data_IF_440646982284
#
_entry.id   IF_440646982284
#
_cell.length_a   1.000
_cell.length_b   1.000
_cell.length_c   1.000
_cell.angle_alpha   90.00
_cell.angle_beta   90.00
_cell.angle_gamma   90.00
#
_symmetry.space_group_name_H-M   'P 1'
#
loop_
_entity.id
_entity.type
_entity.pdbx_description
1 polymer ?
#
# COMPACT_ATOMS: atom_id res chain seq x y z
N UNK A 1 -25.31 -43.04 -8.47
CA UNK A 1 -24.86 -43.37 -9.89
C UNK A 1 -26.09 -42.49 -10.96
N UNK A 2 -25.56 -41.78 -12.41
CA UNK A 2 -26.56 -41.13 -13.25
C UNK A 2 -27.27 -39.91 -13.04
N UNK A 3 -26.25 -38.77 -13.87
CA UNK A 3 -26.97 -37.84 -14.96
C UNK A 3 -26.58 -37.93 -16.01
N UNK A 4 -27.46 -38.02 -16.95
CA UNK A 4 -27.34 -38.32 -17.83
C UNK A 4 -26.83 -36.77 -18.80
N UNK A 5 -26.06 -36.72 -19.37
CA UNK A 5 -25.72 -36.12 -20.50
C UNK A 5 -26.98 -35.59 -21.41
N UNK A 6 -27.46 -34.57 -22.39
CA UNK A 6 -26.57 -33.98 -23.33
C UNK A 6 -27.73 -33.05 -24.26
N UNK A 7 -26.96 -31.83 -24.17
CA UNK A 7 -27.73 -31.40 -25.06
C UNK A 7 -26.22 -30.06 -26.21
N UNK A 8 -26.21 -30.61 -27.12
CA UNK A 8 -25.69 -29.94 -28.56
C UNK A 8 -26.57 -29.01 -29.24
N UNK A 9 -26.42 -28.07 -29.55
CA UNK A 9 -27.18 -27.34 -30.70
C UNK A 9 -26.30 -25.89 -30.74
N UNK A 10 -26.30 -25.47 -31.76
CA UNK A 10 -25.78 -25.70 -33.52
C UNK A 10 -25.30 -24.35 -34.15
N UNK A 11 -24.51 -24.91 -34.94
CA UNK A 11 -24.28 -23.94 -36.34
C UNK A 11 -24.77 -23.20 -36.80
N UNK A 12 -24.50 -21.71 -36.76
CA UNK A 12 -25.41 -21.06 -37.82
C UNK A 12 -24.04 -20.05 -38.47
N UNK A 13 -23.60 -20.45 -39.71
CA UNK A 13 -23.30 -19.50 -40.40
C UNK A 13 -23.77 -18.31 -41.48
N UNK A 14 -22.99 -17.05 -41.41
CA UNK A 14 -23.51 -16.34 -41.69
C UNK A 14 -22.20 -15.85 -42.87
N UNK A 15 -22.47 -15.73 -44.12
CA UNK A 15 -21.33 -15.62 -45.24
C UNK A 15 -22.23 -14.25 -45.74
N UNK A 16 -21.65 -13.19 -46.04
CA UNK A 16 -21.81 -12.31 -47.35
C UNK A 16 -20.72 -11.57 -47.18
N UNK A 17 -19.81 -11.07 -48.43
CA UNK A 17 -18.47 -10.82 -48.41
C UNK A 17 -19.39 -8.88 -49.11
N UNK A 18 -18.24 -8.40 -49.82
CA UNK A 18 -17.38 -6.89 -49.59
C UNK A 18 -17.95 -5.99 -50.01
N UNK A 19 -17.33 -4.86 -50.24
CA UNK A 19 -17.15 -3.64 -51.32
C UNK A 19 -17.90 -2.51 -50.67
N UNK A 20 -17.06 -0.98 -51.24
CA UNK A 20 -16.34 -0.35 -50.24
C UNK A 20 -17.03 1.12 -50.30
N UNK A 21 -16.10 2.29 -49.90
CA UNK A 21 -15.93 3.36 -50.56
C UNK A 21 -15.50 4.26 -50.09
N UNK A 22 -14.03 5.00 -50.48
CA UNK A 22 -13.03 6.02 -49.86
C UNK A 22 -13.90 7.02 -49.47
N UNK A 23 -12.73 8.11 -48.51
CA UNK A 23 -12.60 8.99 -48.79
C UNK A 23 -11.21 9.60 -47.60
N UNK A 24 -10.52 10.28 -48.14
CA UNK A 24 -8.82 10.34 -48.08
C UNK A 24 -9.52 11.75 -46.77
N UNK A 25 -8.55 11.63 -45.50
CA UNK A 25 -8.15 13.20 -45.27
C UNK A 25 -6.64 12.67 -44.34
N UNK A 26 -5.41 13.18 -45.21
CA UNK A 26 -4.40 13.47 -45.00
C UNK A 26 -3.90 14.28 -44.54
N UNK A 27 -3.98 14.70 -42.92
CA UNK A 27 -2.89 16.00 -42.64
C UNK A 27 -2.12 15.11 -42.00
N UNK A 28 -0.82 15.03 -42.48
CA UNK A 28 0.67 15.37 -42.10
C UNK A 28 1.37 16.31 -41.22
N UNK A 29 1.33 15.84 -40.01
CA UNK A 29 2.27 17.23 -39.29
C UNK A 29 3.19 16.25 -38.46
N UNK A 30 4.69 16.90 -38.80
CA UNK A 30 5.84 16.48 -38.62
C UNK A 30 6.33 16.39 -36.91
N UNK A 31 7.22 15.53 -36.17
CA UNK A 31 7.73 15.98 -35.23
C UNK A 31 8.50 16.89 -34.72
N UNK A 32 8.82 17.85 -33.87
CA UNK A 32 9.86 18.19 -33.18
C UNK A 32 10.15 17.88 -31.25
N UNK A 33 11.12 17.51 -31.78
CA UNK A 33 12.20 17.42 -30.55
C UNK A 33 12.09 18.42 -29.43
N UNK A 34 11.91 18.50 -28.58
CA UNK A 34 12.69 19.23 -27.56
C UNK A 34 12.73 18.63 -25.79
N UNK A 35 13.87 18.06 -25.84
CA UNK A 35 14.80 17.49 -24.81
C UNK A 35 14.13 18.93 -23.56
N UNK A 36 14.18 18.63 -22.57
CA UNK A 36 14.47 19.46 -21.48
C UNK A 36 14.82 18.80 -19.97
N UNK A 37 15.45 18.52 -19.15
CA UNK A 37 15.76 17.59 -18.34
C UNK A 37 16.76 18.31 -17.56
N UNK A 38 15.85 18.73 -16.04
CA UNK A 38 16.60 19.45 -15.23
C UNK A 38 16.19 19.09 -13.70
N UNK A 39 17.43 17.96 -13.31
CA UNK A 39 17.18 17.38 -12.10
C UNK A 39 17.77 18.50 -11.08
N UNK A 40 17.44 18.69 -9.95
CA UNK A 40 17.99 19.16 -8.56
C UNK A 40 16.63 19.18 -7.55
N UNK A 41 16.98 17.62 -7.10
CA UNK A 41 16.38 17.67 -5.60
C UNK A 41 17.48 18.97 -4.63
N UNK A 42 16.89 19.82 -3.43
CA UNK A 42 17.81 19.99 -2.38
C UNK A 42 16.66 19.07 -1.07
N UNK A 43 16.58 18.25 -0.25
CA UNK A 43 16.07 18.39 0.85
C UNK A 43 16.07 19.92 1.74
N UNK A 44 15.37 20.63 2.32
CA UNK A 44 15.84 21.59 3.57
C UNK A 44 14.98 21.08 4.51
N UNK A 45 15.93 20.58 5.69
CA UNK A 45 15.07 20.21 7.26
C UNK A 45 15.48 21.73 8.16
N UNK A 46 14.56 22.28 8.55
CA UNK A 46 14.66 23.69 9.22
C UNK A 46 13.24 23.86 10.05
N UNK A 47 13.01 22.96 11.17
CA UNK A 47 12.02 22.99 11.93
C UNK A 47 12.70 23.80 13.43
N UNK A 48 12.37 25.09 13.54
CA UNK A 48 12.86 25.28 14.92
C UNK A 48 12.17 25.31 15.87
N UNK A 49 12.12 24.71 17.21
CA UNK A 49 11.16 24.63 18.06
C UNK A 49 11.33 25.49 18.78
N UNK A 50 10.42 26.76 19.31
CA UNK A 50 10.89 27.85 19.60
C UNK A 50 10.98 27.71 21.82
N UNK A 51 11.69 26.97 22.30
CA UNK A 51 11.64 27.14 24.01
C UNK A 51 13.25 27.45 23.68
N UNK A 52 13.64 28.92 23.78
CA UNK A 52 15.28 29.22 24.58
C UNK A 52 14.85 29.39 25.80
N UNK A 53 15.07 28.88 27.12
CA UNK A 53 15.24 29.71 28.28
C UNK A 53 15.80 30.56 28.69
N UNK A 54 15.22 31.92 28.86
CA UNK A 54 15.72 32.76 29.17
C UNK A 54 16.09 32.78 30.74
N UNK A 55 16.95 33.02 30.94
CA UNK A 55 17.98 33.48 32.07
C UNK A 55 17.61 35.08 32.33
N UNK A 56 17.19 35.14 33.88
CA UNK A 56 16.36 36.37 34.45
C UNK A 56 17.39 37.69 34.25
N UNK A 57 16.64 38.74 34.73
CA UNK A 57 17.19 39.62 35.26
C UNK A 57 16.32 40.53 36.13
N UNK A 58 16.19 40.80 37.63
CA UNK A 58 14.99 41.46 38.36
C UNK A 58 14.97 43.47 37.66
N UNK A 59 13.29 43.54 37.94
CA UNK A 59 13.23 45.20 38.73
C UNK A 59 12.04 45.19 39.14
N UNK A 60 11.02 44.77 40.08
CA UNK A 60 9.95 45.61 40.61
C UNK A 60 8.70 46.22 40.05
N UNK A 61 7.74 46.45 41.21
CA UNK A 61 6.01 46.55 40.20
C UNK A 61 5.76 48.03 40.10
N UNK A 62 4.29 48.23 40.16
CA UNK A 62 2.72 47.86 40.93
C UNK A 62 1.69 47.78 40.10
N UNK A 63 0.91 46.70 40.83
CA UNK A 63 -0.45 46.80 39.82
C UNK A 63 -1.50 45.36 40.40
N UNK A 64 -2.89 46.02 41.34
CA UNK A 64 -3.42 44.69 41.69
C UNK A 64 -4.17 43.67 41.18
N UNK A 65 -4.35 42.68 40.85
CA UNK A 65 -5.44 41.45 41.24
C UNK A 65 -4.94 40.81 42.13
N UNK A 66 -6.37 40.14 42.44
CA UNK A 66 -6.22 39.09 43.46
C UNK A 66 -5.32 37.43 42.70
N UNK A 67 -5.13 36.64 43.69
CA UNK A 67 -4.35 35.47 42.62
C UNK A 67 -5.57 34.68 42.79
N UNK A 68 -5.83 33.90 41.45
CA UNK A 68 -7.04 32.43 41.26
C UNK A 68 -5.98 31.89 42.09
N UNK A 69 -6.94 31.20 42.88
CA UNK A 69 -6.62 29.75 43.66
C UNK A 69 -5.62 29.24 42.66
N UNK A 70 -4.34 29.06 42.33
CA UNK A 70 -3.40 28.11 42.20
C UNK A 70 -3.19 26.73 42.47
N UNK A 71 -3.98 25.88 41.33
CA UNK A 71 -4.76 24.62 41.45
C UNK A 71 -3.65 23.66 42.81
N UNK A 72 -3.80 23.65 43.91
CA UNK A 72 -3.10 23.10 45.05
C UNK A 72 -2.79 21.73 44.46
N UNK A 73 -2.02 21.12 44.03
CA UNK A 73 -1.56 20.19 43.10
C UNK A 73 -1.36 19.51 44.94
N UNK A 74 -2.44 18.76 45.32
CA UNK A 74 -2.03 17.95 46.70
C UNK A 74 -1.33 16.67 46.37
N UNK A 75 0.31 17.63 46.97
CA UNK A 75 1.46 16.14 47.02
C UNK A 75 0.77 15.04 47.92
N UNK A 76 0.09 13.89 47.03
CA UNK A 76 -0.33 13.20 48.31
C UNK A 76 0.89 11.89 48.27
N UNK A 77 1.31 12.68 49.62
CA UNK A 77 2.63 11.95 50.34
C UNK A 77 2.14 9.92 49.97
N UNK A 78 2.42 9.37 48.96
CA UNK A 78 2.18 7.46 49.01
C UNK A 78 2.97 7.48 50.34
N UNK A 79 2.09 6.40 51.15
CA UNK A 79 2.84 5.65 51.99
C UNK A 79 3.88 4.37 51.28
N UNK A 80 4.90 4.21 52.01
CA UNK A 80 5.82 2.56 51.28
C UNK A 80 5.19 1.74 51.08
N UNK A 81 3.82 1.29 51.53
CA UNK A 81 2.91 0.44 51.28
C UNK A 81 2.04 0.22 49.81
N UNK A 82 2.13 1.77 49.91
CA UNK A 82 1.29 1.63 48.48
C UNK A 82 1.98 1.88 47.11
N UNK A 83 3.16 2.72 47.66
CA UNK A 83 4.31 2.97 46.97
C UNK A 83 5.03 1.29 46.07
N UNK A 84 4.88 0.60 47.02
CA UNK A 84 4.82 -0.98 46.86
C UNK A 84 3.96 -1.74 45.94
N UNK A 85 2.64 -1.33 46.38
CA UNK A 85 1.38 -1.86 45.57
C UNK A 85 1.71 -1.24 44.04
N UNK A 86 1.81 -0.10 44.01
CA UNK A 86 1.88 0.58 42.50
C UNK A 86 2.83 -0.02 41.93
N UNK A 87 3.98 -0.45 42.51
CA UNK A 87 5.48 -0.96 41.81
C UNK A 87 5.16 -2.19 41.58
N UNK A 88 4.14 -2.99 41.93
CA UNK A 88 4.14 -4.66 41.74
C UNK A 88 2.89 -4.55 41.36
N UNK A 89 1.80 -3.68 40.49
CA UNK A 89 0.87 -3.46 39.89
C UNK A 89 1.57 -3.01 38.38
N UNK A 90 2.61 -2.78 38.36
CA UNK A 90 3.31 -2.08 37.12
C UNK A 90 4.07 -3.33 36.34
N UNK A 91 3.85 -4.54 36.70
CA UNK A 91 4.36 -5.60 36.17
C UNK A 91 4.02 -5.70 34.20
N UNK A 92 5.31 -5.61 33.78
CA UNK A 92 4.79 -5.53 32.26
C UNK A 92 4.04 -6.57 31.99
N UNK A 93 2.56 -6.21 30.95
CA UNK A 93 1.82 -7.03 30.74
C UNK A 93 2.26 -8.31 29.99
N UNK A 94 3.47 -7.92 28.99
CA UNK A 94 4.33 -8.98 28.47
C UNK A 94 5.35 -9.94 29.49
N UNK A 95 5.53 -11.15 28.95
CA UNK A 95 6.44 -11.48 29.69
C UNK A 95 8.01 -11.10 29.16
N UNK A 96 8.50 -10.91 30.39
CA UNK A 96 10.16 -10.19 30.19
C UNK A 96 10.97 -11.55 29.38
N UNK A 97 10.66 -12.40 29.13
CA UNK A 97 11.02 -13.20 28.07
C UNK A 97 10.01 -13.91 27.23
N UNK A 98 9.75 -14.00 25.81
CA UNK A 98 8.63 -14.42 24.91
C UNK A 98 9.55 -15.98 24.83
N UNK A 99 8.78 -17.23 25.31
CA UNK A 99 9.31 -18.69 24.93
C UNK A 99 9.88 -18.24 23.66
N UNK A 100 11.37 -18.01 23.20
CA UNK A 100 11.88 -17.88 21.84
C UNK A 100 11.50 -19.16 21.03
N UNK A 101 10.36 -19.08 20.11
CA UNK A 101 10.42 -20.30 19.42
C UNK A 101 10.77 -19.78 18.20
N UNK A 102 11.33 -20.94 17.05
CA UNK A 102 12.23 -20.36 15.61
C UNK A 102 10.55 -19.60 15.24
N UNK A 103 11.32 -18.84 14.42
CA UNK A 103 10.06 -17.81 13.81
C UNK A 103 10.54 -18.73 12.16
N UNK A 104 9.33 -18.59 12.06
CA UNK A 104 8.71 -18.90 10.24
C UNK A 104 8.72 -17.92 9.09
N UNK A 105 9.87 -18.11 8.34
CA UNK A 105 8.89 -17.12 7.08
C UNK A 105 7.32 -17.31 6.91
N UNK A 106 7.08 -15.81 6.92
CA UNK A 106 5.63 -15.75 6.63
C UNK A 106 5.76 -14.99 5.05
N UNK A 107 4.96 -15.62 3.78
CA UNK A 107 4.86 -15.16 2.35
C UNK A 107 4.16 -13.83 2.92
N UNK A 108 4.30 -12.50 1.76
CA UNK A 108 4.29 -11.70 2.22
C UNK A 108 2.40 -11.84 1.48
N UNK A 109 1.52 -11.05 2.63
CA UNK A 109 0.26 -10.25 2.28
C UNK A 109 -0.24 -10.18 0.54
N UNK A 110 0.94 -9.50 0.14
CA UNK A 110 0.63 -9.07 -0.58
C UNK A 110 0.26 -9.89 -2.27
N UNK A 111 1.15 -11.39 -1.82
CA UNK A 111 1.11 -12.21 -2.88
C UNK A 111 -0.45 -12.87 -3.00
N UNK A 112 -1.20 -12.64 -1.73
CA UNK A 112 -2.47 -13.86 -1.40
C UNK A 112 -3.72 -13.21 -2.74
N UNK A 113 -3.90 -13.99 -2.56
CA UNK A 113 -5.27 -13.89 -3.62
C UNK A 113 -4.75 -13.47 -5.00
N UNK A 114 -3.72 -13.05 -5.27
CA UNK A 114 -3.13 -12.05 -6.47
C UNK A 114 -2.33 -13.27 -7.61
N UNK A 115 -2.35 -13.93 -6.64
CA UNK A 115 -1.24 -15.20 -7.63
C UNK A 115 -1.70 -16.59 -7.58
N UNK A 116 -1.24 -17.19 -8.22
CA UNK A 116 -2.16 -18.82 -8.00
C UNK A 116 -0.81 -19.46 -8.56
N UNK A 117 -0.16 -21.07 -8.03
CA UNK A 117 0.71 -21.62 -8.50
C UNK A 117 -0.13 -22.91 -9.36
N UNK A 118 0.23 -23.06 -10.59
CA UNK A 118 -0.61 -24.10 -11.39
C UNK A 118 0.31 -25.45 -10.82
N UNK A 119 0.03 -26.76 -11.81
CA UNK A 119 0.34 -27.72 -11.68
C UNK A 119 2.05 -27.98 -11.94
N UNK A 120 1.99 -27.76 -12.99
CA UNK A 120 3.49 -27.24 -13.69
C UNK A 120 4.40 -26.48 -13.09
N UNK A 121 3.64 -25.94 -11.55
CA UNK A 121 4.79 -24.99 -10.76
C UNK A 121 5.56 -23.80 -11.36
N UNK A 122 4.35 -23.45 -12.62
CA UNK A 122 4.26 -22.20 -12.97
C UNK A 122 3.46 -21.01 -11.68
N UNK A 123 3.86 -19.84 -11.66
CA UNK A 123 2.53 -18.75 -10.95
C UNK A 123 1.78 -18.07 -12.03
N UNK A 124 0.37 -17.93 -11.81
CA UNK A 124 -0.32 -17.44 -12.71
C UNK A 124 -0.51 -16.39 -12.35
N UNK A 125 -0.68 -15.00 -13.04
CA UNK A 125 -1.41 -13.67 -12.52
C UNK A 125 -2.52 -13.40 -13.45
N UNK A 126 -3.31 -12.35 -13.51
CA UNK A 126 -4.31 -11.67 -14.13
C UNK A 126 -3.10 -10.73 -14.68
N UNK A 127 -3.84 -10.19 -15.80
CA UNK A 127 -3.21 -8.72 -16.47
C UNK A 127 -3.92 -7.61 -16.05
N UNK A 128 -3.10 -6.80 -16.25
CA UNK A 128 -3.31 -5.56 -15.07
C UNK A 128 -4.11 -4.40 -16.58
N UNK A 129 -4.98 -3.44 -15.97
CA UNK A 129 -5.13 -2.27 -16.31
C UNK A 129 -6.40 -2.75 -17.27
N UNK A 130 -7.51 -3.77 -16.56
CA UNK A 130 -8.77 -3.77 -17.13
C UNK A 130 -10.11 -3.13 -16.15
N UNK A 131 -9.44 -2.70 -15.30
CA UNK A 131 -10.57 -2.11 -14.10
C UNK A 131 -10.83 -0.82 -14.43
N UNK A 132 -10.19 0.55 -14.26
CA UNK A 132 -10.76 1.51 -14.70
C UNK A 132 -10.08 1.83 -16.42
N UNK A 133 -10.62 3.18 -16.83
CA UNK A 133 -10.04 3.19 -18.15
C UNK A 133 -10.34 2.82 -19.33
N UNK A 134 -10.63 1.51 -19.21
CA UNK A 134 -11.30 0.92 -20.22
C UNK A 134 -11.94 0.99 -21.69
N UNK A 135 -11.99 2.12 -21.71
CA UNK A 135 -12.70 2.83 -22.58
C UNK A 135 -11.81 3.50 -23.75
N UNK A 136 -10.41 4.01 -23.30
CA UNK A 136 -9.25 4.30 -24.19
C UNK A 136 -8.60 3.07 -24.95
N UNK A 137 -9.14 2.26 -24.47
CA UNK A 137 -8.28 0.58 -25.04
C UNK A 137 -9.33 -0.32 -25.89
N UNK A 138 -8.73 -0.45 -27.43
CA UNK A 138 -9.33 -1.19 -28.29
C UNK A 138 -9.88 -2.33 -27.56
N UNK A 139 -10.81 -2.55 -28.60
CA UNK A 139 -11.46 -4.28 -28.37
C UNK A 139 -10.83 -5.36 -28.00
N UNK A 140 -9.85 -5.20 -29.01
CA UNK A 140 -8.88 -6.30 -29.17
C UNK A 140 -7.71 -6.07 -28.05
N UNK A 141 -7.55 -5.09 -27.46
CA UNK A 141 -6.65 -4.73 -26.17
C UNK A 141 -7.41 -5.62 -24.70
N UNK A 142 -8.87 -4.88 -25.15
CA UNK A 142 -9.63 -5.37 -23.85
C UNK A 142 -10.11 -7.21 -23.91
N UNK A 143 -10.19 -7.65 -25.15
CA UNK A 143 -10.03 -9.17 -24.92
C UNK A 143 -8.46 -9.74 -24.63
N UNK A 144 -7.37 -9.02 -25.21
CA UNK A 144 -6.43 -9.64 -24.90
C UNK A 144 -6.23 -9.86 -22.88
N UNK A 145 -6.66 -8.82 -22.65
CA UNK A 145 -6.75 -8.41 -21.19
C UNK A 145 -7.33 -9.24 -20.20
N UNK A 146 -8.72 -9.78 -20.95
CA UNK A 146 -9.20 -11.09 -20.01
C UNK A 146 -8.96 -12.22 -19.69
N UNK A 147 -7.64 -13.04 -20.46
CA UNK A 147 -7.12 -13.96 -19.90
C UNK A 147 -5.83 -13.69 -19.36
N UNK A 148 -5.51 -15.24 -18.20
CA UNK A 148 -4.45 -14.74 -17.17
C UNK A 148 -3.29 -15.00 -18.17
N UNK A 149 -2.00 -14.66 -17.33
CA UNK A 149 -0.60 -14.52 -17.56
C UNK A 149 0.40 -15.42 -16.59
N UNK A 150 1.07 -15.66 -17.16
CA UNK A 150 2.46 -16.25 -16.45
C UNK A 150 3.08 -15.14 -15.70
N UNK A 151 3.62 -15.23 -14.68
CA UNK A 151 4.89 -13.81 -13.94
C UNK A 151 6.07 -14.66 -14.46
N UNK A 152 6.66 -13.48 -14.87
CA UNK A 152 7.53 -13.38 -15.68
C UNK A 152 8.93 -13.85 -15.25
N UNK A 153 9.77 -14.77 -15.43
CA UNK A 153 10.46 -15.55 -14.91
C UNK A 153 11.62 -14.65 -13.63
N UNK A 154 12.27 -13.65 -13.95
CA UNK A 154 12.79 -12.53 -12.80
C UNK A 154 12.22 -12.65 -11.38
N UNK A 155 10.83 -12.39 -11.44
CA UNK A 155 10.03 -12.23 -10.41
C UNK A 155 9.49 -13.02 -9.75
N UNK A 156 9.21 -14.65 -10.90
CA UNK A 156 8.76 -15.92 -9.87
C UNK A 156 10.11 -16.37 -9.20
N UNK A 157 11.34 -16.09 -9.80
CA UNK A 157 12.58 -16.92 -8.28
C UNK A 157 12.80 -15.95 -7.48
N UNK A 158 12.00 -14.40 -6.95
CA UNK A 158 12.00 -13.65 -6.02
C UNK A 158 10.80 -14.21 -5.21
N UNK A 159 10.02 -14.57 -5.75
CA UNK A 159 8.73 -14.90 -4.96
C UNK A 159 8.71 -16.71 -4.31
N UNK A 160 9.75 -16.89 -4.74
CA UNK A 160 9.86 -18.92 -4.65
C UNK A 160 10.78 -18.22 -3.21
N UNK A 161 11.80 -17.63 -3.50
CA UNK A 161 12.78 -17.45 -1.79
C UNK A 161 11.88 -16.53 -1.11
N UNK A 162 10.66 -16.17 -1.21
CA UNK A 162 9.89 -15.70 -0.05
C UNK A 162 8.69 -16.45 0.17
N UNK A 163 9.17 -17.71 -0.09
CA UNK A 163 7.68 -18.63 0.42
C UNK A 163 6.37 -18.60 -0.09
N UNK A 164 6.46 -17.89 -1.16
CA UNK A 164 5.33 -17.72 -1.73
C UNK A 164 4.21 -19.08 -2.32
N UNK A 165 5.66 -20.33 -2.24
CA UNK A 165 4.95 -21.45 -3.30
C UNK A 165 5.97 -22.48 -2.04
#
# INVERSE_FOLDING_TARGET
MQRWCTKLRSIAALRSLPQPQYSHRLLHSSPNLLHKPLARSVISPSFKPPFGAHSAPQLSPPGHAPPLPLAFMQVRHLTLKQRKRKLKCRKPPSPVVSKVKKVKMKSYSSYKGRFKILNDGTIRRWKEGKRHNAHLKSKKSKRRLRKPGVVPLAYAKVMKKLNFC
#
